data_IF_336147441672
#
_entry.id   IF_336147441672
#
_cell.length_a   1.000
_cell.length_b   1.000
_cell.length_c   1.000
_cell.angle_alpha   90.00
_cell.angle_beta   90.00
_cell.angle_gamma   90.00
#
_symmetry.space_group_name_H-M   'P 1'
#
loop_
_entity.id
_entity.type
_entity.pdbx_description
1 polymer ?
#
# COMPACT_ATOMS: atom_id res chain seq x y z
N UNK A 1 10.76 6.58 -7.21
CA UNK A 1 11.77 5.24 -6.49
C UNK A 1 13.70 6.11 -6.63
N UNK A 2 13.68 6.15 -7.22
CA UNK A 2 15.28 6.78 -7.14
C UNK A 2 15.50 7.98 -6.08
N UNK A 3 14.62 9.03 -5.86
CA UNK A 3 14.81 9.97 -4.71
C UNK A 3 14.67 9.07 -3.54
N UNK A 4 13.69 7.74 -3.33
CA UNK A 4 13.49 7.22 -2.12
C UNK A 4 15.51 6.98 -1.68
N UNK A 5 15.76 5.93 -2.91
CA UNK A 5 16.99 5.09 -2.78
C UNK A 5 17.98 6.02 -2.78
N UNK A 6 18.14 7.09 -3.02
CA UNK A 6 19.25 8.22 -2.70
C UNK A 6 19.32 8.69 -1.53
N UNK A 7 18.00 8.81 -0.75
CA UNK A 7 18.20 8.98 0.52
C UNK A 7 18.81 8.55 1.40
N UNK A 8 18.14 6.68 1.30
CA UNK A 8 19.03 6.21 2.09
C UNK A 8 20.21 5.68 1.84
N UNK A 9 20.18 5.52 0.55
CA UNK A 9 22.20 5.82 0.62
C UNK A 9 22.71 6.71 1.26
N UNK A 10 22.44 7.97 0.84
CA UNK A 10 22.94 9.03 1.77
C UNK A 10 22.92 8.75 3.15
N UNK A 11 22.08 8.74 3.69
CA UNK A 11 22.11 8.75 5.35
C UNK A 11 22.87 7.17 5.21
N UNK A 12 22.69 6.22 4.74
CA UNK A 12 23.61 4.65 5.46
C UNK A 12 25.23 5.46 4.92
N UNK A 13 25.32 5.94 4.18
CA UNK A 13 26.95 6.51 3.87
C UNK A 13 27.22 7.18 5.18
N UNK A 14 26.36 7.19 5.97
CA UNK A 14 26.76 9.03 6.84
C UNK A 14 27.16 10.09 6.45
N UNK A 15 26.09 10.25 5.33
CA UNK A 15 26.01 11.68 4.91
C UNK A 15 24.91 12.57 4.97
N UNK A 16 24.11 11.89 5.32
CA UNK A 16 22.61 12.08 5.75
C UNK A 16 23.26 13.59 6.80
N UNK A 17 21.44 14.21 7.10
CA UNK A 17 21.47 14.76 8.28
C UNK A 17 21.39 13.89 9.54
N UNK A 18 21.98 14.52 10.26
CA UNK A 18 21.93 13.37 12.08
C UNK A 18 21.00 13.97 12.68
N UNK A 19 20.19 15.06 12.20
CA UNK A 19 19.27 16.06 13.25
C UNK A 19 17.66 15.48 12.49
N UNK A 20 18.10 15.13 11.92
CA UNK A 20 16.58 15.33 10.93
C UNK A 20 16.24 13.64 10.23
N UNK A 21 14.85 13.04 10.15
CA UNK A 21 14.72 11.82 9.59
C UNK A 21 15.61 11.16 8.48
N UNK A 22 15.55 10.36 8.21
CA UNK A 22 16.49 9.60 6.90
C UNK A 22 16.02 10.36 5.58
N UNK A 23 14.70 10.67 5.65
CA UNK A 23 14.06 11.01 4.42
C UNK A 23 12.27 11.65 4.77
N UNK A 24 11.74 12.58 4.24
CA UNK A 24 10.21 13.10 4.36
C UNK A 24 9.92 13.00 2.64
N UNK A 25 9.04 12.58 2.26
CA UNK A 25 8.29 12.31 1.06
C UNK A 25 7.03 12.48 0.95
N UNK A 26 6.67 13.31 -0.01
CA UNK A 26 5.26 12.98 -0.01
C UNK A 26 5.03 12.51 -1.91
N UNK A 27 4.20 11.33 -1.65
CA UNK A 27 3.74 10.76 -2.30
C UNK A 27 2.28 11.07 -3.04
N UNK A 28 1.91 11.58 -4.29
CA UNK A 28 1.45 12.16 -4.96
C UNK A 28 0.41 11.37 -6.08
N UNK A 29 -0.72 11.45 -6.12
CA UNK A 29 -1.48 11.04 -7.41
C UNK A 29 -2.22 10.39 -7.27
N UNK A 30 -3.46 9.71 -8.24
CA UNK A 30 -4.66 9.14 -8.13
C UNK A 30 -4.51 8.20 -7.18
N UNK A 31 -6.13 7.53 -6.55
CA UNK A 31 -6.53 6.41 -5.84
C UNK A 31 -6.07 4.95 -6.61
N UNK A 32 -5.27 4.21 -5.94
CA UNK A 32 -5.20 2.87 -6.52
C UNK A 32 -4.34 2.81 -7.17
N UNK A 33 -3.22 3.41 -7.45
CA UNK A 33 -1.96 3.45 -8.32
C UNK A 33 -0.69 2.80 -7.50
N UNK A 34 -0.77 2.40 -6.06
CA UNK A 34 0.48 1.38 -5.31
C UNK A 34 1.13 2.63 -4.46
N UNK A 35 0.23 3.46 -4.35
CA UNK A 35 1.43 4.71 -3.07
C UNK A 35 1.69 4.06 -1.75
N UNK A 36 0.54 3.73 -1.23
CA UNK A 36 0.53 2.75 -0.09
C UNK A 36 1.12 1.65 0.14
N UNK A 37 1.29 1.05 -0.74
CA UNK A 37 1.58 -0.37 -1.71
C UNK A 37 3.08 -0.60 -1.46
N UNK A 38 3.96 1.02 -2.23
CA UNK A 38 5.48 1.19 -2.32
C UNK A 38 5.98 1.16 -0.74
N UNK A 39 5.18 2.37 -0.23
CA UNK A 39 5.62 2.33 1.31
C UNK A 39 6.31 0.76 1.68
N UNK A 40 4.71 0.13 1.68
CA UNK A 40 4.87 -1.50 2.47
C UNK A 40 5.99 -1.96 1.90
N UNK A 41 6.15 -2.39 0.47
CA UNK A 41 7.25 -2.86 0.24
C UNK A 41 8.93 -2.68 0.35
N UNK A 42 9.16 -1.20 0.20
CA UNK A 42 10.13 -0.45 1.26
C UNK A 42 10.34 -1.25 2.54
N UNK A 43 9.36 -0.95 3.17
CA UNK A 43 9.33 -1.53 4.74
C UNK A 43 10.08 -2.55 4.37
N UNK A 44 9.16 -3.53 3.80
CA UNK A 44 9.84 -5.13 3.75
C UNK A 44 11.20 -5.42 2.98
N UNK A 45 11.24 -4.58 1.90
CA UNK A 45 12.44 -4.96 1.23
C UNK A 45 14.16 -4.18 2.45
N UNK A 46 13.36 -3.75 3.36
CA UNK A 46 14.74 -2.88 3.97
C UNK A 46 14.81 -3.97 5.09
N UNK A 47 13.95 -4.65 6.06
CA UNK A 47 13.62 -5.50 6.84
C UNK A 47 13.38 -4.63 8.33
N UNK A 48 12.50 -3.67 8.03
CA UNK A 48 11.92 -2.44 8.81
C UNK A 48 10.32 -2.46 9.05
N UNK A 49 10.02 -2.10 10.28
CA UNK A 49 8.63 -2.16 10.76
C UNK A 49 8.03 -1.13 9.89
N UNK A 50 6.51 -1.00 8.73
CA UNK A 50 5.57 -0.28 8.80
C UNK A 50 5.14 0.53 10.30
N UNK A 51 4.86 1.47 10.33
CA UNK A 51 3.97 2.31 10.95
C UNK A 51 3.15 2.61 10.01
N UNK A 52 1.47 2.39 10.30
CA UNK A 52 0.86 3.60 9.09
C UNK A 52 0.09 4.17 10.15
N UNK A 53 -0.49 5.73 9.85
CA UNK A 53 -1.65 5.91 10.84
C UNK A 53 -2.54 6.75 9.23
N UNK A 54 -3.91 6.73 9.03
CA UNK A 54 -4.78 6.75 8.43
C UNK A 54 -5.40 8.25 8.99
N UNK A 55 -4.93 9.27 7.70
CA UNK A 55 -5.02 10.87 8.73
C UNK A 55 -6.91 11.10 8.44
N UNK A 56 -7.64 10.32 7.50
CA UNK A 56 -9.54 10.32 7.97
C UNK A 56 -9.46 10.08 8.99
N UNK A 57 -8.73 8.99 9.99
CA UNK A 57 -9.33 9.06 11.26
C UNK A 57 -8.53 10.48 12.63
N UNK A 58 -8.27 11.66 11.72
CA UNK A 58 -7.29 12.67 12.58
C UNK A 58 -8.01 14.08 11.74
N UNK A 59 -8.99 13.98 11.21
CA UNK A 59 -9.68 15.58 10.77
C UNK A 59 -10.04 16.10 12.31
N UNK A 60 -10.61 15.70 12.86
CA UNK A 60 -11.29 16.25 14.13
C UNK A 60 -9.82 17.00 15.31
N UNK A 61 -10.10 18.19 15.60
CA UNK A 61 -9.35 18.56 16.93
C UNK A 61 -8.48 17.42 17.78
N UNK A 62 -10.10 16.70 18.21
CA UNK A 62 -9.58 15.88 19.78
C UNK A 62 -9.11 14.11 19.07
N UNK A 63 -8.91 14.18 17.49
CA UNK A 63 -8.65 12.91 17.21
C UNK A 63 -7.27 13.11 17.37
N UNK A 64 -6.46 14.45 17.01
CA UNK A 64 -5.39 15.12 17.16
C UNK A 64 -4.73 14.60 18.45
N UNK A 65 -5.51 15.11 19.63
CA UNK A 65 -4.75 14.60 21.06
C UNK A 65 -5.06 13.21 21.47
N UNK A 66 -5.61 12.26 20.75
CA UNK A 66 -4.89 10.88 20.57
C UNK A 66 -3.79 10.41 20.22
N UNK A 67 -3.44 11.32 18.91
CA UNK A 67 -1.91 11.11 18.27
C UNK A 67 -0.91 11.46 18.95
N UNK A 68 -1.14 12.26 19.52
CA UNK A 68 0.36 13.16 20.31
C UNK A 68 -0.09 13.20 21.89
N UNK A 69 -1.36 12.53 22.31
CA UNK A 69 -1.87 12.43 24.26
C UNK A 69 -2.42 13.82 24.23
N UNK A 70 -3.21 13.09 25.38
CA UNK A 70 -4.64 14.66 25.33
C UNK A 70 -3.10 15.37 26.07
N UNK A 71 -3.99 17.03 26.43
CA UNK A 71 -3.42 17.78 27.43
C UNK A 71 -3.67 17.76 28.64
N UNK A 72 -2.73 18.24 30.10
CA UNK A 72 -2.91 18.12 31.34
C UNK A 72 -4.14 18.15 31.48
N UNK A 73 -5.05 17.70 31.99
CA UNK A 73 -6.37 17.82 32.93
C UNK A 73 -7.36 17.21 31.89
N UNK A 74 -7.06 16.50 30.92
CA UNK A 74 -8.37 16.31 30.32
C UNK A 74 -8.55 14.60 30.09
N UNK A 75 -9.36 13.84 30.34
CA UNK A 75 -9.56 12.40 30.30
C UNK A 75 -8.84 11.58 28.98
N UNK A 76 -7.83 10.49 29.50
CA UNK A 76 -6.65 10.16 28.73
C UNK A 76 -5.26 10.46 29.31
N UNK A 77 -5.34 11.64 29.53
CA UNK A 77 -3.78 12.31 30.10
C UNK A 77 -2.31 11.58 30.42
N UNK A 78 -2.82 10.34 31.11
CA UNK A 78 -1.90 9.32 30.89
C UNK A 78 -1.40 8.31 30.10
N UNK A 79 -2.32 8.71 29.07
CA UNK A 79 -2.02 8.06 27.82
C UNK A 79 -0.93 8.63 27.26
N UNK A 80 0.28 7.86 26.82
CA UNK A 80 1.13 8.84 25.47
C UNK A 80 0.11 8.88 24.22
N UNK A 81 1.12 9.34 23.41
CA UNK A 81 0.57 10.18 22.13
C UNK A 81 0.87 8.57 21.30
N UNK A 82 -0.19 7.82 20.53
CA UNK A 82 -0.01 6.83 19.74
C UNK A 82 0.93 7.51 18.67
N UNK A 83 1.26 8.46 18.01
CA UNK A 83 2.35 8.55 17.37
C UNK A 83 3.73 8.18 18.07
N UNK A 84 3.86 8.92 18.89
CA UNK A 84 5.19 8.66 19.83
C UNK A 84 5.49 7.35 20.53
N UNK A 85 4.52 6.82 21.22
CA UNK A 85 4.40 5.62 21.18
C UNK A 85 4.79 4.43 20.56
N UNK A 86 4.20 4.56 19.16
CA UNK A 86 4.56 3.73 17.88
C UNK A 86 5.89 3.85 17.15
N UNK A 87 6.70 5.19 17.58
CA UNK A 87 7.97 5.53 16.98
C UNK A 87 8.86 5.15 17.99
N UNK A 88 8.60 5.46 19.46
CA UNK A 88 9.45 4.74 20.30
C UNK A 88 9.64 3.34 20.43
N UNK A 89 8.60 2.78 20.26
CA UNK A 89 8.70 1.22 19.78
C UNK A 89 9.01 0.62 18.79
N UNK A 90 9.20 1.30 17.73
CA UNK A 90 9.78 0.78 16.74
C UNK A 90 10.63 1.93 15.92
N UNK A 91 11.85 2.46 16.48
CA UNK A 91 12.70 3.36 16.39
C UNK A 91 13.23 3.49 14.80
N UNK A 92 13.22 2.31 14.23
CA UNK A 92 14.10 2.17 13.26
C UNK A 92 12.49 1.61 12.06
N UNK A 93 11.98 2.51 10.92
CA UNK A 93 10.45 1.78 10.71
C UNK A 93 10.22 3.04 9.87
N UNK A 94 9.52 2.46 8.73
CA UNK A 94 8.77 3.46 7.58
C UNK A 94 7.44 3.98 8.38
N UNK A 95 7.51 5.21 8.37
CA UNK A 95 5.97 6.09 9.26
C UNK A 95 5.38 6.10 7.50
N UNK A 96 4.27 5.82 7.76
CA UNK A 96 3.32 6.17 6.38
C UNK A 96 1.83 7.08 7.44
N UNK A 97 1.90 8.31 6.80
CA UNK A 97 0.68 9.22 7.04
C UNK A 97 -0.47 9.05 5.78
N UNK A 98 -1.31 8.15 5.49
CA UNK A 98 -2.07 8.03 4.62
C UNK A 98 -2.94 9.18 4.44
N UNK A 99 -3.37 9.24 2.87
CA UNK A 99 -4.07 10.32 2.64
C UNK A 99 -4.06 11.89 4.04
N UNK A 100 -2.58 12.73 3.86
CA UNK A 100 -2.27 13.62 4.60
C UNK A 100 -3.61 14.69 4.62
N UNK A 101 -4.14 15.23 3.33
CA UNK A 101 -4.64 16.15 3.38
C UNK A 101 -5.70 16.39 3.50
N UNK A 102 -6.36 14.95 4.31
CA UNK A 102 -7.75 15.24 5.50
C UNK A 102 -6.99 15.62 7.03
N UNK A 103 -5.83 15.34 7.36
CA UNK A 103 -5.35 15.62 8.50
C UNK A 103 -5.45 17.30 8.93
N UNK A 104 -6.41 17.25 10.27
CA UNK A 104 -6.45 18.18 10.77
C UNK A 104 -5.08 19.50 10.67
N UNK A 105 -5.60 20.07 10.71
CA UNK A 105 -4.02 21.96 10.66
C UNK A 105 -2.83 21.33 11.65
N UNK A 106 -3.56 21.12 12.71
CA UNK A 106 -2.47 21.08 13.99
C UNK A 106 -1.81 19.78 13.95
N UNK A 107 -1.40 19.06 12.63
CA UNK A 107 -0.83 17.56 12.40
C UNK A 107 0.03 18.19 11.80
N UNK A 108 0.13 18.90 10.68
CA UNK A 108 1.31 19.75 9.77
C UNK A 108 1.95 20.45 10.60
N UNK A 109 1.90 21.32 11.95
CA UNK A 109 2.70 21.84 12.69
C UNK A 109 3.58 20.29 13.42
N UNK A 110 2.82 19.75 13.85
CA UNK A 110 3.91 18.34 14.23
C UNK A 110 4.58 17.88 13.34
N UNK A 111 4.08 17.71 12.23
CA UNK A 111 5.18 16.79 11.10
C UNK A 111 6.29 18.42 10.78
N UNK A 112 6.08 19.20 10.84
CA UNK A 112 7.50 20.48 10.65
C UNK A 112 8.04 20.21 11.81
N UNK A 113 7.81 20.46 12.88
CA UNK A 113 8.51 19.60 13.78
C UNK A 113 9.44 18.51 13.93
N UNK A 114 8.77 17.19 13.57
CA UNK A 114 9.58 16.54 13.18
C UNK A 114 10.66 16.63 12.20
N UNK A 115 10.25 17.08 11.15
CA UNK A 115 10.96 17.30 10.04
C UNK A 115 11.93 18.42 9.96
N UNK A 116 12.36 19.21 10.88
CA UNK A 116 13.15 20.16 11.46
C UNK A 116 13.91 19.59 12.47
N UNK A 117 13.90 18.23 13.71
CA UNK A 117 14.76 18.44 14.83
C UNK A 117 14.56 16.97 14.38
N UNK A 118 13.87 16.36 13.83
CA UNK A 118 13.94 14.87 14.34
C UNK A 118 13.30 14.00 15.34
N UNK A 119 12.70 14.51 16.14
CA UNK A 119 11.84 14.19 16.92
C UNK A 119 10.69 15.19 17.60
N UNK A 120 10.11 14.28 18.44
CA UNK A 120 8.67 14.72 18.94
C UNK A 120 8.43 14.62 20.51
N UNK A 121 8.07 15.81 21.13
CA UNK A 121 7.56 15.70 22.39
C UNK A 121 6.26 15.62 22.64
N UNK A 122 5.67 14.66 23.17
CA UNK A 122 4.11 14.29 23.35
C UNK A 122 3.87 15.63 24.56
N UNK A 123 2.64 16.03 24.48
CA UNK A 123 1.84 16.56 25.92
C UNK A 123 2.44 16.29 27.07
N UNK A 124 2.30 14.51 26.96
CA UNK A 124 3.16 13.96 28.61
C UNK A 124 4.73 14.53 28.77
N UNK A 125 4.98 15.19 27.99
CA UNK A 125 6.94 15.22 27.92
C UNK A 125 7.97 14.00 27.30
N UNK A 126 7.17 13.43 26.79
CA UNK A 126 8.07 12.26 26.16
C UNK A 126 8.61 12.73 25.12
N UNK A 127 9.70 12.63 25.07
CA UNK A 127 10.50 12.54 23.45
C UNK A 127 10.44 11.36 22.88
N UNK A 128 10.24 11.38 21.47
CA UNK A 128 10.16 10.26 20.83
C UNK A 128 11.33 10.66 19.15
N UNK A 129 12.31 9.63 18.77
CA UNK A 129 13.32 10.24 18.05
C UNK A 129 13.00 9.54 16.89
N UNK A 130 12.72 10.44 15.77
CA UNK A 130 12.33 10.12 14.48
C UNK A 130 13.37 10.55 13.34
N UNK A 131 14.99 10.11 14.06
CA UNK A 131 16.33 10.39 13.05
C UNK A 131 16.32 9.57 12.19
N UNK A 132 16.00 8.31 12.76
CA UNK A 132 15.62 6.89 12.15
C UNK A 132 14.41 6.12 11.15
N UNK A 133 13.94 7.78 10.76
CA UNK A 133 12.54 6.71 10.79
C UNK A 133 12.51 7.61 9.35
N UNK A 134 11.85 6.79 8.34
CA UNK A 134 11.68 7.14 6.54
C UNK A 134 9.80 7.55 6.48
N UNK A 135 9.88 9.09 6.62
CA UNK A 135 8.60 9.82 6.62
C UNK A 135 7.93 9.95 5.29
N UNK A 136 6.76 8.99 5.06
CA UNK A 136 5.93 8.91 3.44
C UNK A 136 4.76 9.44 4.24
N UNK A 137 4.14 10.45 3.74
CA UNK A 137 2.65 11.17 3.41
C UNK A 137 2.23 10.51 1.79
N UNK A 138 1.06 10.33 1.87
CA UNK A 138 0.15 10.03 0.67
C UNK A 138 -1.01 10.97 0.60
N UNK A 139 -1.10 11.45 -0.98
CA UNK A 139 -2.58 12.43 -0.76
C UNK A 139 -2.26 11.97 -2.13
N UNK A 140 -4.13 12.54 -2.42
CA UNK A 140 -5.09 12.24 -3.65
C UNK A 140 -4.84 13.88 -4.35
N UNK A 141 -4.64 14.59 -3.88
CA UNK A 141 -4.12 16.40 -4.38
C UNK A 141 -3.81 15.80 -5.59
N UNK A 142 -3.57 16.26 -6.19
CA UNK A 142 -3.45 16.78 -7.84
C UNK A 142 -3.73 15.64 -8.62
N UNK A 143 -4.40 14.51 -8.57
CA UNK A 143 -5.03 13.92 -9.22
C UNK A 143 -6.33 14.19 -9.98
N UNK A 144 -7.38 15.20 -9.68
CA UNK A 144 -8.45 15.14 -10.64
C UNK A 144 -8.12 16.37 -11.69
N UNK A 145 -7.26 16.57 -11.81
CA UNK A 145 -6.31 17.50 -13.13
C UNK A 145 -5.94 16.51 -14.18
N UNK A 146 -5.71 15.48 -13.85
CA UNK A 146 -5.24 14.31 -14.46
C UNK A 146 -6.70 13.81 -15.10
N UNK A 147 -8.03 13.93 -14.49
CA UNK A 147 -8.85 13.28 -14.66
C UNK A 147 -9.85 14.59 -15.63
N UNK A 148 -9.45 15.70 -15.15
CA UNK A 148 -10.70 16.51 -16.34
C UNK A 148 -10.33 16.85 -17.68
N UNK A 149 -8.88 16.34 -17.81
CA UNK A 149 -8.39 16.32 -19.78
C UNK A 149 -8.51 15.39 -20.16
N UNK A 150 -8.95 14.33 -19.52
CA UNK A 150 -9.02 12.69 -20.59
C UNK A 150 -10.27 12.92 -21.53
N UNK A 151 -11.21 14.13 -21.43
CA UNK A 151 -12.18 14.35 -22.56
C UNK A 151 -11.80 15.59 -23.51
N UNK A 152 -10.11 15.69 -23.62
CA UNK A 152 -10.01 17.46 -24.77
C UNK A 152 -8.29 17.00 -24.78
N UNK A 153 -7.88 17.42 -26.27
CA UNK A 153 -7.01 17.67 -26.62
C UNK A 153 -5.98 18.66 -26.08
N UNK A 154 -4.86 17.86 -25.36
CA UNK A 154 -4.11 19.04 -24.83
C UNK A 154 -2.81 17.87 -23.85
N UNK A 155 -1.75 17.26 -24.25
CA UNK A 155 -0.60 16.59 -23.80
C UNK A 155 0.20 17.24 -22.97
N UNK A 156 0.10 19.12 -23.24
CA UNK A 156 1.50 19.54 -22.39
C UNK A 156 1.40 20.21 -21.07
N UNK A 157 -0.44 20.42 -20.87
CA UNK A 157 -0.40 20.97 -19.56
C UNK A 157 -0.96 20.05 -17.73
N UNK A 158 -1.02 18.83 -18.31
CA UNK A 158 -1.01 17.67 -16.80
C UNK A 158 -0.24 18.01 -15.93
N UNK A 159 1.51 18.08 -16.20
CA UNK A 159 2.04 18.41 -14.60
C UNK A 159 2.02 19.88 -14.31
N UNK A 160 2.14 20.58 -14.70
CA UNK A 160 1.92 21.99 -14.26
C UNK A 160 0.37 22.23 -13.18
N UNK A 161 -0.92 21.77 -13.69
CA UNK A 161 -2.11 21.43 -12.91
C UNK A 161 -1.47 20.71 -11.69
N UNK A 162 -1.13 19.77 -11.74
CA UNK A 162 -0.52 18.45 -10.58
C UNK A 162 0.22 19.78 -9.19
N UNK A 163 1.11 20.51 -10.35
CA UNK A 163 1.74 21.20 -9.16
C UNK A 163 1.19 22.10 -8.31
N UNK A 164 0.10 22.65 -9.36
CA UNK A 164 -0.66 23.83 -8.43
C UNK A 164 -1.74 23.70 -7.37
N UNK A 165 -2.60 22.31 -7.78
CA UNK A 165 -3.28 21.84 -6.69
C UNK A 165 -2.41 21.26 -5.57
N UNK A 166 -1.10 20.82 -5.66
CA UNK A 166 -0.62 21.01 -4.42
C UNK A 166 0.25 21.90 -3.80
N UNK A 167 0.56 22.87 -4.66
CA UNK A 167 0.61 24.15 -3.78
C UNK A 167 -0.60 25.10 -3.21
N UNK A 168 -1.78 24.67 -3.39
CA UNK A 168 -2.82 24.62 -2.83
C UNK A 168 -3.31 24.06 -1.67
N UNK A 169 -2.76 22.97 -1.75
CA UNK A 169 -3.10 22.09 -0.70
C UNK A 169 -1.94 22.00 0.95
N UNK A 170 -1.05 22.41 0.64
CA UNK A 170 0.14 22.67 1.37
C UNK A 170 0.97 23.74 1.21
N UNK A 171 1.39 24.51 2.42
CA UNK A 171 1.71 25.71 2.91
C UNK A 171 3.30 25.72 1.81
N UNK A 172 4.01 26.76 2.01
CA UNK A 172 5.35 26.73 1.03
C UNK A 172 6.55 26.13 2.06
N UNK A 173 5.97 26.15 3.42
CA UNK A 173 6.84 25.98 4.32
C UNK A 173 6.96 24.31 4.35
N UNK A 174 5.39 23.44 4.60
CA UNK A 174 5.25 22.10 4.58
C UNK A 174 6.73 21.59 3.08
N UNK A 175 6.21 22.13 2.38
CA UNK A 175 6.72 21.39 1.10
C UNK A 175 8.02 21.95 0.81
N UNK A 176 8.49 22.82 1.39
CA UNK A 176 10.15 23.21 1.55
C UNK A 176 10.96 22.09 2.87
N UNK A 177 10.24 21.48 3.64
CA UNK A 177 10.82 20.69 4.41
C UNK A 177 10.84 19.05 3.91
N UNK A 178 9.93 18.88 2.60
CA UNK A 178 10.26 17.57 2.00
C UNK A 178 11.42 17.31 1.04
N UNK A 179 11.98 16.40 1.05
CA UNK A 179 13.02 15.66 0.37
C UNK A 179 12.77 15.61 -1.43
N UNK A 180 11.69 15.19 -0.96
CA UNK A 180 11.06 14.75 -1.93
C UNK A 180 9.76 14.41 -2.60
N UNK A 181 8.97 15.03 -3.56
CA UNK A 181 7.48 14.63 -4.17
C UNK A 181 7.56 13.90 -5.24
N UNK A 182 6.98 12.77 -4.77
CA UNK A 182 7.04 11.39 -6.29
C UNK A 182 5.85 11.03 -6.49
N UNK A 183 6.32 11.69 -7.28
CA UNK A 183 4.34 11.72 -8.45
C UNK A 183 4.31 10.35 -8.99
N UNK A 184 3.02 9.28 -8.92
CA UNK A 184 2.37 8.36 -9.14
C UNK A 184 1.36 8.74 -10.34
N UNK A 185 1.67 8.61 -11.74
CA UNK A 185 0.57 7.93 -12.64
C UNK A 185 -0.22 7.42 -12.95
N UNK A 186 -1.32 7.49 -13.53
CA UNK A 186 -2.51 6.48 -13.38
C UNK A 186 -1.93 5.29 -14.39
N UNK A 187 -1.95 3.84 -13.63
CA UNK A 187 -1.49 2.90 -14.22
C UNK A 187 -1.61 2.36 -15.45
N UNK A 188 -0.81 2.07 -16.59
CA UNK A 188 -1.07 1.60 -17.82
C UNK A 188 -1.64 0.24 -17.96
N UNK A 189 -1.69 -0.26 -18.89
CA UNK A 189 -2.50 -1.80 -19.21
C UNK A 189 -1.41 -2.98 -19.12
N UNK A 190 0.03 -2.38 -19.72
CA UNK A 190 1.18 -3.70 -18.59
C UNK A 190 1.47 -3.66 -17.15
N UNK A 191 1.27 -2.30 -16.72
CA UNK A 191 1.48 -2.73 -14.97
C UNK A 191 -0.02 -3.20 -14.50
N UNK A 192 -1.15 -2.90 -14.85
CA UNK A 192 -2.58 -3.40 -14.55
C UNK A 192 -2.56 -5.34 -14.76
N UNK A 193 -1.53 -5.41 -15.73
CA UNK A 193 -1.63 -6.95 -16.11
C UNK A 193 -0.82 -7.17 -15.23
N UNK A 194 0.55 -6.80 -14.49
CA UNK A 194 1.71 -7.28 -13.37
C UNK A 194 1.04 -7.19 -11.88
N UNK A 195 -0.29 -5.87 -11.78
CA UNK A 195 -1.28 -6.28 -10.69
C UNK A 195 -1.70 -7.27 -10.52
N UNK A 196 -2.51 -7.81 -11.42
CA UNK A 196 -3.72 -9.45 -11.70
C UNK A 196 -2.39 -10.52 -11.37
N UNK A 197 -1.35 -10.12 -11.79
CA UNK A 197 -0.25 -11.17 -11.81
C UNK A 197 0.15 -11.24 -10.38
N UNK A 198 0.30 -10.26 -9.68
CA UNK A 198 0.68 -10.72 -8.34
C UNK A 198 -0.33 -10.99 -7.35
N UNK A 199 -1.36 -10.85 -7.70
CA UNK A 199 -2.57 -10.74 -6.86
C UNK A 199 -2.75 -12.50 -7.13
N UNK A 200 -2.67 -12.98 -8.48
CA UNK A 200 -3.24 -14.14 -8.88
C UNK A 200 -1.65 -15.57 -8.05
N UNK A 201 -0.54 -14.57 -8.18
CA UNK A 201 0.53 -15.22 -7.04
C UNK A 201 0.64 -15.75 -6.06
N UNK A 202 -0.33 -14.49 -5.51
CA UNK A 202 -0.08 -14.52 -4.03
C UNK A 202 -1.37 -15.81 -3.25
N UNK A 203 -3.06 -15.73 -4.71
CA UNK A 203 -3.55 -16.96 -4.18
C UNK A 203 -2.92 -18.43 -4.27
N UNK A 204 -1.65 -18.42 -5.35
CA UNK A 204 -1.49 -19.50 -5.73
C UNK A 204 -0.46 -20.05 -4.33
N UNK A 205 0.37 -19.20 -4.22
CA UNK A 205 0.97 -19.04 -2.56
C UNK A 205 0.43 -19.72 -1.79
N UNK A 206 -1.03 -18.96 -1.31
CA UNK A 206 -1.87 -19.61 -0.12
C UNK A 206 -2.08 -20.86 -0.92
N UNK A 207 -2.85 -21.41 -1.84
CA UNK A 207 -3.39 -22.78 -2.41
C UNK A 207 -2.29 -23.96 -2.33
N UNK A 208 -1.25 -23.70 -2.45
CA UNK A 208 0.20 -24.26 -2.07
C UNK A 208 -0.01 -24.71 -0.91
N UNK A 209 -0.30 -24.19 -0.11
CA UNK A 209 -0.39 -24.67 1.70
C UNK A 209 -1.12 -25.47 1.62
N UNK A 210 -2.05 -25.71 0.71
CA UNK A 210 -3.40 -26.31 1.08
C UNK A 210 -2.99 -27.97 0.02
N UNK A 211 -1.82 -27.94 -0.41
CA UNK A 211 -1.94 -29.27 -1.34
C UNK A 211 -2.78 -28.94 -2.67
N UNK A 212 -2.95 -27.56 -3.00
CA UNK A 212 -3.55 -27.28 -4.40
C UNK A 212 -2.47 -26.68 -4.87
N UNK A 213 -2.63 -27.34 -6.45
CA UNK A 213 -2.07 -26.49 -7.93
C UNK A 213 -2.80 -25.84 -8.57
N UNK A 214 -2.38 -24.48 -8.50
CA UNK A 214 -3.37 -23.34 -9.32
C UNK A 214 -3.20 -22.97 -11.04
N UNK A 215 -3.31 -22.95 -12.00
CA UNK A 215 -3.03 -22.51 -13.04
C UNK A 215 -4.31 -21.48 -13.38
N UNK A 216 -3.65 -20.50 -13.82
CA UNK A 216 -4.63 -19.14 -14.49
C UNK A 216 -4.36 -18.85 -16.24
N UNK A 217 -5.54 -19.32 -16.73
CA UNK A 217 -5.35 -19.13 -18.23
C UNK A 217 -4.53 -17.45 -18.54
N UNK A 218 -4.64 -17.16 -19.77
CA UNK A 218 -4.34 -15.64 -20.23
C UNK A 218 -5.49 -14.89 -20.61
N UNK A 219 -6.88 -15.86 -20.89
CA UNK A 219 -8.26 -14.90 -20.71
C UNK A 219 -8.44 -14.38 -19.72
N UNK A 220 -8.35 -15.23 -18.86
CA UNK A 220 -8.74 -14.63 -17.17
C UNK A 220 -7.89 -13.47 -16.83
N UNK A 221 -6.57 -13.51 -17.12
CA UNK A 221 -5.81 -12.56 -16.60
C UNK A 221 -6.45 -10.75 -17.57
N UNK A 222 -6.85 -11.41 -18.55
CA UNK A 222 -6.96 -9.98 -19.69
C UNK A 222 -8.19 -9.39 -19.10
N UNK A 223 -9.53 -10.54 -18.41
CA UNK A 223 -10.62 -10.38 -18.17
C UNK A 223 -10.32 -9.51 -16.83
N UNK A 224 -9.85 -10.51 -15.91
CA UNK A 224 -9.26 -9.72 -14.66
C UNK A 224 -8.69 -7.68 -14.94
N UNK A 225 -8.25 -7.86 -15.92
CA UNK A 225 -6.97 -6.51 -15.73
C UNK A 225 -8.20 -5.58 -16.11
N UNK A 226 -8.74 -5.93 -17.17
CA UNK A 226 -10.14 -5.11 -17.91
C UNK A 226 -10.99 -4.56 -16.74
N UNK A 227 -11.89 -5.60 -16.43
CA UNK A 227 -12.87 -5.34 -15.14
C UNK A 227 -12.57 -5.22 -13.98
N UNK A 228 -11.41 -5.44 -13.81
CA UNK A 228 -11.05 -5.65 -12.19
C UNK A 228 -9.95 -4.14 -11.90
N UNK A 229 -9.66 -3.34 -13.16
CA UNK A 229 -9.45 -2.05 -12.83
C UNK A 229 -10.59 -0.80 -13.71
N UNK A 230 -10.61 0.41 -12.63
CA UNK A 230 -10.98 1.54 -12.56
C UNK A 230 -10.45 3.07 -12.46
N UNK A 231 -10.39 4.04 -13.55
CA UNK A 231 -9.81 4.83 -13.52
C UNK A 231 -9.83 5.47 -12.41
N UNK A 232 -10.56 5.60 -11.52
CA UNK A 232 -11.28 6.76 -10.57
C UNK A 232 -10.70 5.86 -9.35
N UNK A 233 -10.65 4.53 -9.21
CA UNK A 233 -10.38 3.36 -7.97
C UNK A 233 -9.23 2.72 -7.96
N UNK A 234 -8.28 2.85 -9.84
CA UNK A 234 -7.24 2.41 -9.80
C UNK A 234 -7.56 0.65 -9.68
N UNK A 235 -6.75 -0.12 -8.95
CA UNK A 235 -6.61 -1.29 -8.98
C UNK A 235 -7.16 -1.74 -7.98
N UNK A 236 -7.86 -1.27 -6.77
CA UNK A 236 -8.49 -1.50 -5.69
C UNK A 236 -9.89 -2.48 -6.13
N UNK A 237 -10.20 -2.41 -7.27
CA UNK A 237 -11.42 -3.20 -7.21
C UNK A 237 -11.44 -4.50 -7.49
N UNK A 238 -10.04 -4.95 -7.97
CA UNK A 238 -9.62 -6.30 -8.50
C UNK A 238 -9.57 -6.97 -7.26
N UNK A 239 -9.20 -6.65 -6.14
CA UNK A 239 -8.70 -7.56 -4.95
C UNK A 239 -10.23 -8.38 -4.73
N UNK A 240 -11.32 -7.35 -5.13
CA UNK A 240 -12.85 -7.67 -4.37
C UNK A 240 -13.12 -8.61 -5.41
N UNK A 241 -12.88 -8.14 -6.94
CA UNK A 241 -13.12 -8.97 -7.99
C UNK A 241 -12.63 -10.63 -7.79
N UNK A 242 -11.41 -10.74 -7.46
CA UNK A 242 -10.63 -11.91 -7.25
C UNK A 242 -11.26 -12.67 -6.32
N UNK A 243 -11.39 -12.29 -5.12
CA UNK A 243 -12.39 -12.20 -3.93
C UNK A 243 -13.89 -13.24 -4.68
N UNK A 244 -14.53 -12.38 -4.90
CA UNK A 244 -15.72 -12.81 -5.22
C UNK A 244 -16.08 -13.94 -6.44
N UNK A 245 -15.02 -13.66 -7.26
CA UNK A 245 -15.25 -14.62 -8.82
C UNK A 245 -14.39 -16.01 -8.43
N UNK A 246 -13.33 -15.50 -7.72
CA UNK A 246 -12.44 -16.84 -7.47
C UNK A 246 -12.38 -17.82 -6.31
N UNK A 247 -12.34 -16.20 -5.20
CA UNK A 247 -11.37 -17.14 -3.85
C UNK A 247 -12.96 -17.82 -3.16
N UNK A 248 -14.03 -17.36 -3.52
CA UNK A 248 -15.57 -17.95 -2.73
C UNK A 248 -15.73 -19.50 -3.39
N UNK A 249 -15.56 -19.37 -4.33
CA UNK A 249 -15.69 -20.40 -5.72
C UNK A 249 -14.52 -21.84 -4.98
N UNK A 250 -13.72 -21.29 -4.93
CA UNK A 250 -11.88 -22.36 -4.46
C UNK A 250 -12.74 -22.63 -2.98
N UNK A 251 -13.07 -21.61 -2.35
CA UNK A 251 -13.46 -21.91 -0.52
C UNK A 251 -14.61 -23.17 -0.85
N UNK A 252 -15.93 -23.62 -1.50
CA UNK A 252 -16.18 -24.62 -1.25
C UNK A 252 -15.90 -25.42 -1.99
N UNK A 253 -15.09 -25.66 -3.19
CA UNK A 253 -14.25 -26.96 -3.26
C UNK A 253 -13.37 -27.46 -2.52
N UNK A 254 -12.70 -26.48 -1.77
CA UNK A 254 -11.50 -27.03 -0.48
C UNK A 254 -12.33 -27.57 0.51
N UNK A 255 -13.28 -26.84 1.18
CA UNK A 255 -14.03 -27.38 2.64
C UNK A 255 -14.93 -28.95 2.07
N UNK A 256 -15.72 -28.82 1.00
CA UNK A 256 -16.24 -29.91 0.40
C UNK A 256 -16.40 -30.26 -0.55
N UNK A 257 -16.04 -29.73 -1.67
CA UNK A 257 -16.12 -30.24 -2.79
C UNK A 257 -14.81 -31.35 -3.06
N UNK A 258 -14.07 -31.19 -4.56
CA UNK A 258 -12.89 -32.30 -5.19
C UNK A 258 -11.95 -31.92 -4.37
N UNK A 259 -11.35 -30.67 -3.79
CA UNK A 259 -10.44 -29.89 -3.43
C UNK A 259 -9.74 -30.53 -2.26
N UNK A 260 -10.44 -31.16 -1.36
CA UNK A 260 -10.15 -31.10 0.40
C UNK A 260 -9.27 -32.03 0.36
N UNK A 261 -8.84 -33.17 0.00
CA UNK A 261 -7.74 -34.03 0.05
C UNK A 261 -6.69 -33.44 -1.30
N UNK A 262 -6.30 -32.10 -1.35
CA UNK A 262 -5.57 -31.39 -2.61
C UNK A 262 -5.87 -32.06 -4.00
N UNK A 263 -5.07 -30.99 -5.27
CA UNK A 263 -5.50 -31.50 -6.59
C UNK A 263 -5.00 -30.66 -7.12
N UNK A 264 -5.49 -30.46 -8.70
CA UNK A 264 -4.90 -29.42 -9.61
C UNK A 264 -6.12 -28.67 -10.12
N UNK A 265 -6.00 -27.02 -10.43
CA UNK A 265 -7.28 -26.85 -10.55
C UNK A 265 -7.45 -25.74 -11.90
N UNK A 266 -7.68 -25.46 -13.23
CA UNK A 266 -7.17 -24.74 -13.92
C UNK A 266 -8.63 -23.95 -14.14
N UNK A 267 -8.14 -22.28 -13.35
CA UNK A 267 -9.02 -21.40 -13.74
C UNK A 267 -9.36 -20.58 -15.36
N UNK A 268 -10.16 -20.51 -15.93
CA UNK A 268 -10.42 -19.90 -17.50
C UNK A 268 -11.51 -18.52 -17.55
N UNK A 269 -11.56 -17.81 -18.02
CA UNK A 269 -12.67 -16.88 -18.53
C UNK A 269 -13.44 -17.63 -19.76
N UNK A 270 -14.72 -17.74 -19.97
CA UNK A 270 -15.34 -18.14 -20.99
C UNK A 270 -16.07 -17.03 -21.70
N UNK A 271 -15.00 -16.48 -22.85
CA UNK A 271 -16.02 -15.17 -23.51
C UNK A 271 -17.86 -15.95 -23.82
N UNK A 272 -17.80 -17.27 -24.08
CA UNK A 272 -19.30 -17.42 -24.58
C UNK A 272 -20.37 -17.37 -23.23
N UNK A 273 -19.81 -17.67 -22.30
CA UNK A 273 -20.84 -17.80 -20.65
C UNK A 273 -20.65 -16.33 -19.78
N UNK A 274 -19.41 -15.67 -20.43
CA UNK A 274 -19.24 -14.69 -19.70
C UNK A 274 -19.05 -14.74 -17.80
N UNK A 275 -18.57 -15.83 -17.50
CA UNK A 275 -18.27 -16.28 -16.36
C UNK A 275 -16.77 -16.75 -15.96
N UNK A 276 -15.80 -16.90 -14.81
CA UNK A 276 -15.14 -17.83 -14.73
C UNK A 276 -15.49 -19.09 -14.36
N UNK A 277 -14.84 -20.13 -14.84
CA UNK A 277 -15.02 -21.41 -15.27
C UNK A 277 -14.03 -22.51 -14.21
N UNK A 278 -13.86 -23.56 -13.88
CA UNK A 278 -13.03 -23.98 -12.91
C UNK A 278 -12.86 -25.47 -13.73
N UNK A 279 -11.87 -26.04 -14.27
CA UNK A 279 -11.84 -27.37 -14.22
C UNK A 279 -10.77 -28.08 -12.95
N UNK A 280 -11.76 -28.77 -12.26
CA UNK A 280 -10.78 -29.81 -11.38
C UNK A 280 -10.43 -31.00 -11.39
N UNK A 281 -9.01 -30.93 -11.51
CA UNK A 281 -9.01 -32.17 -11.49
C UNK A 281 -7.62 -33.16 -10.37
N UNK A 282 -8.27 -34.24 -9.77
CA UNK A 282 -7.85 -35.40 -8.28
C UNK A 282 -7.00 -35.37 -8.44
N UNK A 283 -6.02 -35.28 -7.74
CA UNK A 283 -4.15 -35.86 -7.36
C UNK A 283 -4.49 -37.42 -8.29
N UNK A 284 -3.40 -37.58 -9.34
CA UNK A 284 -3.04 -38.87 -9.32
C UNK A 284 -2.56 -39.66 -8.35
N UNK A 285 -3.23 -40.83 -7.68
CA UNK A 285 -2.87 -41.62 -7.17
C UNK A 285 -1.72 -42.45 -7.46
N UNK A 286 -0.83 -42.08 -6.73
CA UNK A 286 0.35 -42.48 -7.40
C UNK A 286 0.27 -44.38 -6.66
N UNK A 287 0.41 -44.77 -8.09
CA UNK A 287 0.44 -46.51 -8.22
C UNK A 287 1.49 -47.00 -7.32
N UNK A 288 0.95 -47.69 -5.81
CA UNK A 288 2.55 -48.11 -5.28
C UNK A 288 2.49 -49.65 -6.18
N UNK A 289 3.89 -49.46 -6.87
CA UNK A 289 4.30 -50.69 -7.12
C UNK A 289 4.87 -51.65 -6.42
N UNK A 290 3.53 -52.74 -6.55
CA UNK A 290 3.46 -53.63 -5.96
C UNK A 290 5.29 -54.48 -6.03
N UNK A 291 6.36 -53.68 -5.30
CA UNK A 291 7.16 -55.59 -5.49
C UNK A 291 7.08 -56.09 -5.43
N UNK A 292 6.45 -57.49 -6.09
CA UNK A 292 6.11 -58.55 -5.51
C UNK A 292 8.35 -58.84 -5.58
N UNK A 293 7.84 -59.42 -3.85
CA UNK A 293 8.81 -60.05 -3.15
C UNK A 293 8.74 -61.70 -3.86
N UNK A 294 9.67 -62.04 -4.66
CA UNK A 294 10.02 -63.23 -5.41
C UNK A 294 11.23 -63.68 -4.44
N UNK A 295 11.21 -64.97 -3.32
CA UNK A 295 11.95 -65.28 -2.94
C UNK A 295 14.08 -65.52 -3.10
#
# INVERSE_FOLDING_TARGET
IEAVSSAIKMTRAGLGNTDKPIGSFLFTGPTGVGKTELARQLAFTLGIDLIRFDMSEYMERHAVSRLIGAPPGYVGFEQGGLLTDAVTKKPHAVLLLDEIEKAHPEIFNILLQVMDHGSLTDNNGRVADFRNIILIMTTNAGARATQSHALGFAKATVSQDNSEEIKRAFSPEFRNRLDATVQFTALDEDIVLRVVDKFLMQLEEQLHEKKVDIHFTNALRKHLAKDGFDPLMGARPMARMIQDTIRKALADELLFGKLKNGGTVHVDYSESEQKVVFDVQLPRKKETEKVDALV
#
